data_IF_547719519121
#
_entry.id   IF_547719519121
#
_cell.length_a   1.000
_cell.length_b   1.000
_cell.length_c   1.000
_cell.angle_alpha   90.00
_cell.angle_beta   90.00
_cell.angle_gamma   90.00
#
_symmetry.space_group_name_H-M   'P 1'
#
loop_
_entity.id
_entity.type
_entity.pdbx_description
1 polymer ?
#
# COMPACT_ATOMS: atom_id res chain seq x y z
N UNK A 1 -8.71 -27.79 14.69
CA UNK A 1 -8.07 -26.91 15.85
C UNK A 1 -8.57 -25.23 15.38
N UNK A 2 -8.68 -24.90 16.17
CA UNK A 2 -9.22 -23.60 16.04
C UNK A 2 -7.87 -22.95 15.31
N UNK A 3 -8.25 -22.38 14.18
CA UNK A 3 -6.99 -21.10 13.28
C UNK A 3 -6.91 -20.25 14.77
N UNK A 4 -6.00 -19.50 15.14
CA UNK A 4 -5.02 -18.79 15.90
C UNK A 4 -5.73 -17.74 15.26
N UNK A 5 -6.40 -16.53 16.23
CA UNK A 5 -6.64 -15.35 15.80
C UNK A 5 -5.45 -14.60 15.04
N UNK A 6 -5.41 -13.81 14.19
CA UNK A 6 -4.01 -12.75 13.94
C UNK A 6 -4.56 -11.63 13.80
N UNK A 7 -3.33 -10.73 14.37
CA UNK A 7 -4.49 -9.26 14.54
C UNK A 7 -2.74 -8.37 13.95
N UNK A 8 -2.54 -7.76 13.24
CA UNK A 8 -1.87 -6.86 13.43
C UNK A 8 -1.97 -5.83 12.45
N UNK A 9 -0.94 -4.56 12.20
CA UNK A 9 -0.57 -3.81 11.17
C UNK A 9 0.38 -3.58 10.22
N UNK A 10 -0.46 -3.23 8.92
CA UNK A 10 0.29 -3.47 8.06
C UNK A 10 0.81 -1.64 7.16
N UNK A 11 1.98 -2.21 7.11
CA UNK A 11 2.15 -0.31 6.17
C UNK A 11 2.26 -0.15 4.54
N UNK A 12 1.18 0.27 3.91
CA UNK A 12 1.19 0.81 2.58
C UNK A 12 2.28 1.44 1.68
N UNK A 13 3.28 1.38 1.11
CA UNK A 13 3.82 2.39 0.75
C UNK A 13 4.26 2.27 -0.65
N UNK A 14 4.98 3.22 -1.57
CA UNK A 14 5.60 3.19 -2.62
C UNK A 14 5.19 4.76 -2.94
N UNK A 15 5.51 4.49 -4.61
CA UNK A 15 5.73 5.92 -5.38
C UNK A 15 3.98 6.40 -5.95
N UNK A 16 3.97 7.88 -5.87
CA UNK A 16 2.54 8.16 -6.21
C UNK A 16 1.96 7.85 -7.43
N UNK A 17 0.96 7.77 -7.46
CA UNK A 17 -0.11 7.08 -8.19
C UNK A 17 0.06 5.08 -8.30
N UNK A 18 0.87 4.49 -7.75
CA UNK A 18 0.98 3.16 -7.51
C UNK A 18 -0.12 2.74 -7.63
N UNK A 19 -1.22 2.95 -6.69
CA UNK A 19 -2.49 2.68 -6.35
C UNK A 19 -3.01 1.98 -5.32
N UNK A 20 -2.00 2.82 -4.04
CA UNK A 20 -2.00 2.41 -2.73
C UNK A 20 -3.52 2.44 -2.06
N UNK A 21 -3.89 3.52 -2.36
CA UNK A 21 -5.71 4.02 -1.99
C UNK A 21 -6.47 2.91 -2.57
N UNK A 22 -5.95 2.28 -3.74
CA UNK A 22 -6.80 1.78 -4.62
C UNK A 22 -7.13 0.26 -3.97
N UNK A 23 -6.11 0.05 -3.54
CA UNK A 23 -5.48 -1.23 -2.64
C UNK A 23 -6.15 -1.45 -1.40
N UNK A 24 -5.74 -0.13 -0.48
CA UNK A 24 -6.27 -0.39 0.51
C UNK A 24 -8.08 -0.57 0.25
N UNK A 25 -8.72 -0.19 -0.50
CA UNK A 25 -9.88 -0.39 -0.44
C UNK A 25 -10.52 -1.34 -0.93
N UNK A 26 -9.40 -2.11 -1.97
CA UNK A 26 -9.70 -3.17 -2.44
C UNK A 26 -9.33 -4.57 -1.43
N UNK A 27 -8.55 -4.27 -0.27
CA UNK A 27 -8.48 -5.03 0.55
C UNK A 27 -9.47 -5.14 1.84
N UNK A 28 -9.59 -4.01 1.89
CA UNK A 28 -10.67 -3.29 2.93
C UNK A 28 -12.34 -4.27 2.70
N UNK A 29 -12.15 -4.15 1.45
CA UNK A 29 -13.47 -4.25 0.66
C UNK A 29 -14.35 -3.19 0.69
N UNK A 30 -14.11 -2.21 1.31
CA UNK A 30 -15.11 -0.59 0.97
C UNK A 30 -14.28 0.43 0.60
N UNK A 31 -14.97 1.48 0.55
CA UNK A 31 -14.22 2.95 0.41
C UNK A 31 -13.64 3.53 1.47
N UNK A 32 -12.71 3.39 2.16
CA UNK A 32 -11.91 4.06 3.26
C UNK A 32 -10.61 5.25 2.93
N UNK A 33 -10.22 4.86 1.62
CA UNK A 33 -9.32 6.08 1.06
C UNK A 33 -9.83 6.28 0.17
N UNK A 34 -9.87 7.83 -0.32
CA UNK A 34 -9.73 8.68 -1.91
C UNK A 34 -8.52 8.18 -2.89
N UNK A 35 -9.47 8.18 -3.89
CA UNK A 35 -8.82 7.65 -5.23
C UNK A 35 -8.73 8.52 -6.37
N UNK A 36 -7.91 9.46 -6.47
CA UNK A 36 -7.72 10.99 -7.85
C UNK A 36 -6.07 9.81 -8.23
N UNK A 37 -6.44 10.32 -9.50
CA UNK A 37 -4.95 10.10 -10.56
C UNK A 37 -4.21 11.40 -10.59
N UNK A 38 -4.64 12.66 -9.49
CA UNK A 38 -3.70 13.27 -8.95
C UNK A 38 -2.52 13.20 -8.13
N UNK A 39 -1.71 13.31 -8.53
CA UNK A 39 -0.28 13.55 -7.44
C UNK A 39 -0.68 13.78 -5.86
N UNK A 40 -0.25 12.69 -4.86
CA UNK A 40 -0.21 13.44 -3.48
C UNK A 40 -2.32 14.03 -3.10
N UNK A 41 -2.42 12.42 -3.87
CA UNK A 41 -3.86 12.39 -3.14
C UNK A 41 -4.30 12.34 -1.14
N UNK A 42 -3.40 11.40 -1.24
CA UNK A 42 -3.20 10.60 0.34
C UNK A 42 -2.52 12.10 1.36
N UNK A 43 -3.06 12.91 1.82
CA UNK A 43 -2.18 14.13 2.60
C UNK A 43 -2.07 13.40 4.35
N UNK A 44 -3.08 12.75 4.91
CA UNK A 44 -2.72 11.84 5.98
C UNK A 44 -2.99 10.77 5.93
N UNK A 45 -2.18 10.03 6.97
CA UNK A 45 -2.05 8.49 7.19
C UNK A 45 -3.66 8.34 7.37
N UNK A 46 -4.45 7.65 6.73
CA UNK A 46 -5.54 6.79 6.70
C UNK A 46 -5.17 5.64 7.16
N UNK A 47 -6.12 4.78 8.30
CA UNK A 47 -6.27 3.82 8.68
C UNK A 47 -7.60 2.80 8.11
N UNK A 48 -7.66 1.75 7.38
CA UNK A 48 -8.64 0.68 6.70
C UNK A 48 -8.57 -0.31 7.54
N UNK A 49 -9.52 -0.82 8.30
CA UNK A 49 -9.71 -1.78 9.54
C UNK A 49 -10.55 -3.08 8.16
N UNK A 50 -9.57 -4.36 8.80
CA UNK A 50 -10.29 -5.73 7.57
C UNK A 50 -10.21 -6.41 9.02
N UNK A 51 -11.76 -7.01 9.46
CA UNK A 51 -11.92 -7.68 10.59
C UNK A 51 -13.07 -8.50 9.42
N UNK A 52 -12.13 -10.29 9.69
CA UNK A 52 -12.75 -11.73 9.73
C UNK A 52 -12.67 -12.61 11.12
N UNK A 53 -13.30 -13.47 10.54
CA UNK A 53 -13.44 -14.32 12.00
C UNK A 53 -11.74 -14.76 12.34
N UNK A 54 -11.29 -15.21 11.82
CA UNK A 54 -10.19 -15.30 11.98
C UNK A 54 -8.71 -14.68 11.95
N UNK A 55 -9.08 -13.34 11.51
CA UNK A 55 -7.95 -12.27 11.58
C UNK A 55 -8.79 -10.93 11.71
N UNK A 56 -7.42 -9.55 12.09
CA UNK A 56 -8.19 -8.34 11.89
C UNK A 56 -6.40 -7.88 11.27
N UNK A 57 -7.17 -7.14 10.42
CA UNK A 57 -6.27 -6.60 9.28
C UNK A 57 -6.28 -4.82 9.25
N UNK A 58 -4.70 -3.86 9.85
CA UNK A 58 -4.89 -3.05 10.06
C UNK A 58 -4.03 -1.92 9.15
N UNK A 59 -5.00 -1.49 7.60
CA UNK A 59 -3.76 -0.98 6.91
C UNK A 59 -3.65 -0.14 6.88
N UNK A 60 -2.35 0.74 7.04
CA UNK A 60 -1.82 2.18 6.93
C UNK A 60 -1.51 2.95 5.55
N UNK A 61 -2.80 3.60 5.14
CA UNK A 61 -2.42 4.39 3.62
C UNK A 61 -1.40 5.23 3.64
N UNK A 62 -0.54 5.38 3.50
CA UNK A 62 0.49 6.39 3.52
C UNK A 62 0.95 7.24 2.31
N UNK A 63 0.98 8.50 2.47
CA UNK A 63 1.42 9.51 1.44
C UNK A 63 2.29 8.95 0.50
N UNK A 64 2.64 9.15 -0.64
CA UNK A 64 3.36 8.90 -1.55
C UNK A 64 5.42 8.87 -1.04
N UNK A 65 5.63 8.14 -1.47
CA UNK A 65 7.23 8.16 -1.07
C UNK A 65 7.92 9.33 -1.85
N UNK A 66 7.63 9.91 -2.44
CA UNK A 66 7.99 11.52 -3.16
C UNK A 66 8.29 12.42 -2.11
N UNK A 67 7.39 12.41 -0.76
CA UNK A 67 7.44 13.11 0.23
C UNK A 67 9.13 12.51 0.92
N UNK A 68 9.13 11.81 0.79
CA UNK A 68 10.71 10.75 1.84
C UNK A 68 11.70 11.63 0.80
N UNK A 69 12.20 11.97 -0.48
CA UNK A 69 12.59 12.76 -1.21
C UNK A 69 13.14 14.22 -0.45
N UNK A 70 12.24 14.70 0.14
CA UNK A 70 12.23 16.02 0.31
C UNK A 70 12.54 17.12 -0.67
N UNK A 71 11.53 16.51 -1.57
CA UNK A 71 11.29 17.72 -2.59
C UNK A 71 9.97 18.51 -2.67
N UNK A 72 9.07 18.02 -1.60
CA UNK A 72 8.36 18.82 -1.18
C UNK A 72 8.62 19.73 -0.82
N UNK A 73 9.11 21.09 -1.08
CA UNK A 73 9.28 22.36 -0.81
C UNK A 73 8.72 22.84 0.71
N UNK A 74 8.95 22.60 1.99
CA UNK A 74 8.19 23.65 2.36
C UNK A 74 7.51 22.43 3.52
N UNK A 75 6.58 23.36 4.56
CA UNK A 75 6.27 22.19 5.88
C UNK A 75 5.48 21.32 5.87
N UNK A 76 4.62 21.20 4.75
CA UNK A 76 3.70 19.91 4.20
C UNK A 76 4.19 18.67 3.66
N UNK A 77 5.51 18.95 3.23
CA UNK A 77 6.61 17.67 2.88
C UNK A 77 6.90 17.03 3.78
N UNK A 78 7.58 17.58 5.06
CA UNK A 78 8.44 16.97 6.38
C UNK A 78 7.21 16.42 6.83
N UNK A 79 5.61 16.47 7.33
CA UNK A 79 4.54 16.12 7.70
C UNK A 79 4.34 14.92 7.20
N UNK A 80 4.52 15.00 5.53
CA UNK A 80 4.20 13.70 5.40
C UNK A 80 5.31 12.63 5.45
N UNK A 81 6.54 12.94 5.19
CA UNK A 81 7.54 12.08 5.52
C UNK A 81 7.52 11.19 6.83
N UNK A 82 7.46 12.57 7.61
CA UNK A 82 6.94 11.94 8.84
C UNK A 82 6.21 11.07 9.48
N UNK A 83 5.35 11.06 8.83
CA UNK A 83 3.64 10.17 8.93
C UNK A 83 4.12 9.22 8.35
N UNK A 84 4.77 8.66 7.02
CA UNK A 84 5.45 7.84 6.21
C UNK A 84 6.33 7.04 7.38
N UNK A 85 7.22 7.04 7.67
CA UNK A 85 8.15 7.12 8.90
C UNK A 85 7.48 6.72 10.35
N UNK A 86 6.34 7.31 10.73
CA UNK A 86 5.62 6.28 11.58
C UNK A 86 5.00 5.62 11.35
N UNK A 87 4.33 5.45 10.39
CA UNK A 87 3.41 4.30 9.89
C UNK A 87 4.30 3.01 9.60
N UNK A 88 5.95 3.20 9.25
CA UNK A 88 6.88 2.48 8.91
C UNK A 88 7.30 1.49 10.62
N UNK A 89 7.05 2.40 11.92
CA UNK A 89 7.63 2.00 12.99
C UNK A 89 6.97 1.18 13.58
N UNK A 90 5.44 1.15 13.33
CA UNK A 90 4.47 0.34 14.23
C UNK A 90 3.89 -1.44 13.26
N UNK A 91 4.03 -1.27 11.84
CA UNK A 91 4.11 -2.46 11.14
C UNK A 91 4.91 -3.47 11.31
N UNK A 92 3.93 -4.35 11.39
CA UNK A 92 3.94 -5.79 11.57
C UNK A 92 4.52 -6.54 9.88
N UNK A 93 4.13 -5.92 8.79
CA UNK A 93 4.45 -6.22 7.79
C UNK A 93 4.39 -5.07 6.78
N UNK A 94 5.13 -5.04 5.83
CA UNK A 94 5.44 -3.62 4.97
C UNK A 94 4.71 -3.86 3.68
N UNK A 95 4.12 -3.60 2.99
CA UNK A 95 3.66 -3.61 1.35
C UNK A 95 4.30 -2.43 0.76
N UNK A 96 4.84 -2.33 -0.47
CA UNK A 96 5.63 -1.87 -1.16
C UNK A 96 4.71 -2.07 -2.11
N UNK A 97 3.88 -0.57 -2.55
CA UNK A 97 3.25 -1.04 -4.17
C UNK A 97 4.20 -0.04 -5.18
N UNK A 98 3.46 -0.67 -5.96
CA UNK A 98 4.70 -0.21 -7.38
C UNK A 98 3.66 -0.52 -8.97
N UNK A 99 3.96 0.82 -9.24
CA UNK A 99 2.84 0.78 -11.03
C UNK A 99 3.58 0.07 -11.68
N UNK A 100 3.00 -1.61 -11.88
CA UNK A 100 3.83 -2.27 -13.18
C UNK A 100 3.98 -1.92 -14.32
N UNK A 101 2.38 -1.09 -14.94
CA UNK A 101 2.46 -0.80 -16.03
C UNK A 101 3.48 0.83 -16.47
N UNK A 102 3.75 1.65 -15.50
CA UNK A 102 4.63 2.39 -15.44
C UNK A 102 5.66 1.93 -15.82
N UNK A 103 6.76 1.20 -15.04
CA UNK A 103 7.77 0.78 -15.25
C UNK A 103 8.14 -0.39 -16.42
N UNK A 104 7.84 -1.02 -16.68
CA UNK A 104 7.23 -1.67 -18.20
C UNK A 104 7.25 -1.01 -19.29
N UNK A 105 6.83 0.59 -19.17
CA UNK A 105 6.79 1.43 -20.35
C UNK A 105 7.93 2.28 -20.13
N UNK A 106 8.61 2.41 -18.68
CA UNK A 106 9.54 3.56 -18.40
C UNK A 106 10.62 2.44 -17.32
N UNK A 107 11.67 1.81 -17.82
CA UNK A 107 12.30 0.88 -16.86
C UNK A 107 12.93 2.08 -16.07
N UNK A 108 13.54 3.29 -16.49
CA UNK A 108 14.41 3.97 -16.29
C UNK A 108 13.69 4.72 -14.65
N UNK A 109 12.69 4.50 -15.06
CA UNK A 109 11.56 5.24 -13.27
C UNK A 109 11.51 4.50 -12.13
N UNK A 110 11.35 3.13 -12.29
CA UNK A 110 11.93 2.44 -11.58
C UNK A 110 12.83 2.71 -10.41
N UNK A 111 14.26 2.46 -11.21
CA UNK A 111 15.78 2.66 -10.42
C UNK A 111 14.97 4.21 -9.56
N UNK A 112 15.13 5.16 -10.43
CA UNK A 112 14.79 6.43 -10.11
C UNK A 112 13.66 6.51 -8.78
N UNK A 113 12.63 5.75 -8.80
CA UNK A 113 11.63 6.24 -8.11
C UNK A 113 11.39 5.54 -6.61
N UNK A 114 12.33 4.12 -7.43
CA UNK A 114 12.46 2.73 -5.97
C UNK A 114 13.75 3.21 -5.13
N UNK A 115 14.85 3.81 -5.78
CA UNK A 115 16.19 3.88 -5.02
C UNK A 115 16.34 4.60 -3.09
N UNK A 116 15.54 5.80 -3.31
CA UNK A 116 15.17 5.84 -1.90
C UNK A 116 14.62 4.91 -0.71
N UNK A 117 14.09 3.71 -1.11
CA UNK A 117 13.34 2.37 -0.79
C UNK A 117 14.76 1.09 -0.69
N UNK A 118 15.41 0.89 -1.48
CA UNK A 118 16.40 -0.13 -1.36
C UNK A 118 17.17 -0.10 -0.21
N UNK A 119 17.33 0.02 0.13
CA UNK A 119 18.47 0.33 1.24
C UNK A 119 17.38 -0.01 2.38
N UNK A 120 16.65 1.23 2.94
CA UNK A 120 15.62 1.02 4.26
C UNK A 120 15.21 -0.63 3.90
N UNK A 121 14.72 -1.39 2.82
CA UNK A 121 13.87 -1.83 2.90
C UNK A 121 14.53 -3.91 2.62
N UNK A 122 16.01 -3.42 2.40
CA UNK A 122 16.95 -4.44 2.01
C UNK A 122 17.37 -4.71 3.62
N UNK A 123 17.34 -3.79 4.84
CA UNK A 123 18.04 -3.99 6.16
C UNK A 123 16.60 -4.29 6.83
N UNK A 124 15.69 -4.23 6.43
CA UNK A 124 14.65 -4.34 7.39
C UNK A 124 14.19 -6.04 7.65
N UNK A 125 13.49 -6.30 8.43
CA UNK A 125 13.86 -7.67 9.72
C UNK A 125 12.50 -8.09 9.27
N UNK A 126 11.42 -7.11 9.12
CA UNK A 126 9.86 -7.50 9.07
C UNK A 126 9.59 -8.05 7.24
N UNK A 127 8.64 -8.69 7.60
CA UNK A 127 7.76 -8.93 6.32
C UNK A 127 7.79 -8.00 5.20
N UNK A 128 8.67 -7.67 3.90
CA UNK A 128 7.96 -6.96 2.71
C UNK A 128 7.62 -7.47 2.04
N UNK A 129 6.29 -6.92 1.44
CA UNK A 129 5.51 -7.82 0.19
C UNK A 129 6.17 -6.66 -0.80
N UNK A 130 6.73 -7.19 -1.98
CA UNK A 130 6.14 -5.91 -2.81
C UNK A 130 5.46 -6.00 -4.19
N UNK A 131 4.33 -5.13 -4.00
CA UNK A 131 3.06 -5.32 -5.16
C UNK A 131 3.14 -5.03 -6.25
N UNK A 132 3.30 -5.43 -7.13
CA UNK A 132 3.48 -5.47 -8.63
C UNK A 132 1.63 -5.09 -9.58
N UNK A 133 1.58 -3.44 -8.94
CA UNK A 133 -0.08 -3.56 -9.51
C UNK A 133 -0.36 -3.05 -10.48
N UNK A 134 -1.39 -2.70 -11.44
CA UNK A 134 -1.79 -2.15 -12.02
C UNK A 134 -1.68 -3.36 -13.31
N UNK A 135 -1.50 -4.93 -12.69
CA UNK A 135 -1.12 -5.75 -14.02
C UNK A 135 -2.52 -6.08 -15.08
N UNK A 136 -3.53 -5.69 -14.81
CA UNK A 136 -4.79 -5.32 -15.65
C UNK A 136 -4.52 -4.34 -17.18
N UNK A 137 -3.25 -3.60 -16.81
CA UNK A 137 -3.02 -2.87 -17.87
C UNK A 137 -2.05 -3.34 -18.99
N UNK A 138 -1.37 -4.62 -18.54
CA UNK A 138 -0.22 -5.34 -19.67
C UNK A 138 -0.97 -6.18 -20.87
N UNK A 139 -0.57 -5.14 -21.85
CA UNK A 139 -0.73 -5.27 -23.49
C UNK A 139 -0.61 -6.90 -23.15
N UNK A 140 0.66 -7.37 -23.23
CA UNK A 140 1.88 -8.26 -23.52
C UNK A 140 2.12 -8.91 -21.72
N UNK A 141 1.34 -10.12 -21.31
CA UNK A 141 1.68 -11.04 -20.30
C UNK A 141 2.90 -11.52 -20.19
N UNK A 142 3.85 -11.58 -21.34
CA UNK A 142 5.04 -12.27 -21.54
C UNK A 142 6.04 -11.36 -20.94
N UNK A 143 6.02 -9.84 -20.82
CA UNK A 143 6.60 -9.11 -20.38
C UNK A 143 6.74 -8.91 -18.65
N UNK A 144 5.61 -9.59 -17.91
CA UNK A 144 5.60 -9.45 -16.31
C UNK A 144 6.34 -10.29 -16.06
N UNK A 145 7.22 -11.37 -16.82
CA UNK A 145 7.94 -12.32 -15.75
C UNK A 145 9.24 -11.28 -15.51
N UNK A 146 9.94 -10.80 -17.01
CA UNK A 146 11.34 -9.99 -16.59
C UNK A 146 11.28 -8.85 -16.22
N UNK A 147 9.85 -8.29 -15.63
CA UNK A 147 9.90 -7.05 -14.73
C UNK A 147 9.70 -7.96 -13.22
N UNK A 148 9.29 -8.88 -13.10
CA UNK A 148 8.81 -9.67 -11.16
C UNK A 148 10.54 -10.19 -11.27
N UNK A 149 11.44 -10.36 -11.66
CA UNK A 149 12.51 -10.34 -12.05
C UNK A 149 13.82 -9.72 -11.32
N UNK A 150 13.43 -8.54 -12.30
CA UNK A 150 13.70 -7.09 -12.10
C UNK A 150 13.76 -6.82 -10.49
N UNK A 151 12.37 -6.89 -10.15
CA UNK A 151 11.91 -6.04 -8.92
C UNK A 151 12.52 -6.97 -7.83
N UNK A 152 12.34 -8.26 -8.28
CA UNK A 152 13.32 -9.13 -7.06
C UNK A 152 14.55 -8.99 -7.02
N UNK A 153 15.53 -9.08 -8.37
CA UNK A 153 17.03 -8.55 -7.67
C UNK A 153 16.75 -7.11 -7.13
N UNK A 154 15.97 -6.19 -6.77
CA UNK A 154 16.09 -5.26 -6.16
C UNK A 154 15.64 -4.85 -5.03
N UNK A 155 15.09 -6.18 -4.72
CA UNK A 155 14.13 -6.53 -3.57
C UNK A 155 14.66 -7.72 -2.91
N UNK A 156 16.02 -8.78 -2.56
CA UNK A 156 15.99 -9.91 -2.47
C UNK A 156 15.18 -10.60 -1.42
N UNK A 157 15.03 -9.91 -0.27
CA UNK A 157 14.70 -10.45 0.89
C UNK A 157 12.91 -10.46 0.80
N UNK A 158 12.50 -9.48 -0.59
CA UNK A 158 10.96 -9.28 -0.10
C UNK A 158 10.37 -10.21 -0.85
N UNK A 159 8.70 -11.00 -1.02
CA UNK A 159 7.72 -11.56 -1.47
C UNK A 159 7.26 -11.17 -2.71
N UNK A 160 7.65 -10.98 -4.21
CA UNK A 160 6.90 -10.41 -5.28
C UNK A 160 5.77 -10.35 -5.49
N UNK A 161 4.65 -9.78 -5.61
CA UNK A 161 3.18 -10.07 -5.99
C UNK A 161 2.76 -9.37 -7.05
N UNK A 162 1.99 -10.14 -8.09
CA UNK A 162 1.39 -9.08 -9.12
C UNK A 162 0.09 -9.10 -8.75
N UNK A 163 -0.41 -7.86 -8.70
CA UNK A 163 -1.62 -7.63 -8.71
C UNK A 163 -2.59 -6.47 -9.30
N UNK A 164 -3.85 -6.19 -9.95
CA UNK A 164 -4.94 -5.25 -10.03
C UNK A 164 -5.72 -5.04 -8.99
N UNK A 165 -5.09 -3.88 -8.09
CA UNK A 165 -6.25 -3.33 -7.35
C UNK A 165 -7.26 -2.85 -7.83
N UNK A 166 -7.79 -2.59 -9.00
CA UNK A 166 -8.39 -1.62 -9.78
C UNK A 166 -9.59 -3.09 -10.35
N UNK A 167 -9.17 -4.10 -10.78
CA UNK A 167 -9.50 -4.99 -11.49
C UNK A 167 -9.74 -6.08 -9.94
N UNK A 168 -9.55 -5.92 -8.94
CA UNK A 168 -9.20 -7.21 -7.67
C UNK A 168 -8.55 -8.29 -7.99
N UNK A 169 -7.97 -8.55 -9.11
CA UNK A 169 -7.36 -9.89 -9.50
C UNK A 169 -6.37 -9.82 -8.50
N UNK A 170 -6.01 -10.97 -7.78
CA UNK A 170 -4.63 -11.29 -6.79
C UNK A 170 -4.92 -10.44 -5.36
N UNK A 171 -6.06 -10.13 -4.99
CA UNK A 171 -6.23 -9.08 -3.76
C UNK A 171 -6.74 -9.99 -3.04
N UNK A 172 -7.49 -10.86 -3.16
CA UNK A 172 -7.71 -12.21 -2.11
C UNK A 172 -6.34 -12.65 -1.54
N UNK A 173 -5.68 -13.14 -2.67
CA UNK A 173 -4.61 -14.34 -2.72
C UNK A 173 -3.31 -13.41 -1.76
N UNK A 174 -3.19 -12.07 -2.29
CA UNK A 174 -2.56 -11.24 -1.41
C UNK A 174 -2.44 -10.73 -0.11
N UNK A 175 -4.13 -11.04 0.14
CA UNK A 175 -4.85 -10.88 1.92
C UNK A 175 -4.17 -12.00 2.37
N UNK A 176 -4.21 -13.09 2.08
CA UNK A 176 -3.92 -14.44 2.70
C UNK A 176 -2.56 -14.18 2.56
N UNK A 177 -1.59 -13.70 1.90
CA UNK A 177 -0.40 -13.83 1.77
C UNK A 177 -0.21 -12.69 2.82
N UNK A 178 -0.56 -11.60 3.07
CA UNK A 178 -0.54 -10.57 3.88
C UNK A 178 -0.49 -10.90 5.48
N UNK A 179 -1.80 -11.58 5.88
CA UNK A 179 -2.63 -12.40 7.07
C UNK A 179 -1.27 -13.73 7.57
N UNK A 180 -0.61 -14.44 6.88
CA UNK A 180 0.11 -15.16 7.06
C UNK A 180 1.50 -14.72 7.72
N UNK A 181 1.91 -13.54 7.51
CA UNK A 181 2.48 -12.80 8.53
C UNK A 181 2.61 -11.88 9.43
N UNK A 182 1.28 -11.92 9.82
CA UNK A 182 1.01 -11.29 11.18
C UNK A 182 1.10 -11.67 11.87
N UNK A 183 1.41 -11.12 13.59
CA UNK A 183 1.50 -12.19 14.60
C UNK A 183 0.26 -12.43 15.33
N UNK A 184 0.03 -13.72 15.87
CA UNK A 184 -1.61 -14.45 16.70
C UNK A 184 -1.25 -12.98 17.87
N UNK A 185 -2.79 -12.86 18.00
CA UNK A 185 -2.96 -11.51 18.71
C UNK A 185 -4.89 -11.34 18.36
N UNK A 186 -5.11 -10.77 19.57
CA UNK A 186 -7.05 -10.43 19.75
C UNK A 186 -6.90 -9.56 18.83
N UNK A 187 -8.37 -8.86 18.51
CA UNK A 187 -8.95 -7.77 17.93
C UNK A 187 -8.53 -6.74 18.45
N UNK A 188 -7.89 -5.44 17.76
CA UNK A 188 -7.78 -4.26 18.61
C UNK A 188 -8.85 -3.18 18.23
N UNK A 189 -9.40 -3.37 17.30
CA UNK A 189 -10.99 -2.65 16.95
C UNK A 189 -12.05 -3.34 16.43
N UNK A 190 -13.39 -2.58 17.13
CA UNK A 190 -14.57 -3.46 16.98
C UNK A 190 -14.89 -4.00 15.80
N UNK A 191 -15.25 -5.36 15.78
CA UNK A 191 -15.93 -5.75 14.21
C UNK A 191 -16.27 -4.89 13.30
N UNK A 192 -17.29 -3.99 13.75
CA UNK A 192 -17.79 -3.13 12.15
C UNK A 192 -17.28 -2.10 12.26
N UNK A 193 -15.52 -1.80 12.82
CA UNK A 193 -15.20 -0.67 12.59
C UNK A 193 -14.04 -0.45 11.06
N UNK A 194 -14.31 0.22 10.27
CA UNK A 194 -13.79 0.38 8.91
C UNK A 194 -12.61 0.94 9.08
N UNK A 195 -12.99 1.97 9.85
CA UNK A 195 -11.61 3.13 9.57
C UNK A 195 -11.40 3.51 11.22
N UNK A 196 -10.18 4.83 11.12
CA UNK A 196 -10.37 5.31 12.53
C UNK A 196 -10.58 6.75 12.36
N UNK A 197 -10.75 7.06 10.92
CA UNK A 197 -11.13 8.62 10.67
C UNK A 197 -12.21 8.85 10.89
N UNK A 198 -12.45 9.59 11.22
CA UNK A 198 -13.54 10.74 11.56
C UNK A 198 -14.53 10.81 10.99
N UNK A 199 -16.06 10.15 10.70
CA UNK A 199 -16.86 10.69 9.91
C UNK A 199 -16.66 11.91 9.01
N UNK A 200 -16.92 12.89 9.57
CA UNK A 200 -16.49 14.28 8.70
C UNK A 200 -15.29 13.94 7.85
N UNK A 201 -14.21 14.03 8.21
CA UNK A 201 -12.88 13.55 7.79
C UNK A 201 -13.76 13.09 6.03
N UNK A 202 -14.03 11.70 6.44
CA UNK A 202 -14.11 10.72 5.43
C UNK A 202 -15.55 11.62 4.64
N UNK A 203 -16.55 11.87 4.97
CA UNK A 203 -17.32 13.21 4.18
C UNK A 203 -16.66 14.31 3.09
N UNK A 204 -15.63 15.22 3.75
CA UNK A 204 -14.48 15.66 3.34
C UNK A 204 -14.08 14.96 2.75
N UNK A 205 -13.09 13.87 2.70
CA UNK A 205 -12.16 13.49 1.20
C UNK A 205 -13.07 12.92 0.70
N UNK A 206 -14.66 12.28 0.48
CA UNK A 206 -15.33 11.88 -0.71
C UNK A 206 -15.69 13.48 -1.76
N UNK A 207 -16.25 14.35 -0.72
CA UNK A 207 -16.54 15.92 -1.55
C UNK A 207 -15.02 16.03 -2.21
N UNK A 208 -13.76 15.80 -1.65
CA UNK A 208 -12.91 16.18 -2.74
C UNK A 208 -12.67 15.32 -3.84
N UNK A 209 -12.64 14.27 -3.18
CA UNK A 209 -12.89 13.40 -4.84
C UNK A 209 -13.51 13.83 -6.13
N UNK A 210 -14.59 13.85 -5.21
CA UNK A 210 -15.86 14.57 -6.69
C UNK A 210 -15.30 15.87 -6.88
N UNK A 211 -14.59 16.87 -6.26
CA UNK A 211 -14.12 18.09 -7.13
C UNK A 211 -12.92 17.40 -7.85
N UNK A 212 -12.43 16.80 -7.96
CA UNK A 212 -10.79 16.63 -8.54
C UNK A 212 -11.53 15.26 -9.66
N UNK A 213 -12.78 14.90 -9.73
CA UNK A 213 -12.94 14.08 -11.16
C UNK A 213 -13.20 15.17 -12.55
N UNK A 214 -13.93 16.28 -12.01
CA UNK A 214 -14.38 17.89 -12.49
C UNK A 214 -13.04 18.18 -13.15
#
# INVERSE_FOLDING_TARGET
MATAHRCGWVALMGPPNAGKSTLTNALVGQKVAIVTAKPQTTRNRIVGILTQKDAQVIFMDTPGVHALRGQTRGQLGKIMVQSAWQSFAVANCIVLVIDGDLYLRKPDFMERDLAPLIQPLAEEERPVVVVVNKVDLFHDKSRMLPLLESVAQMFPKAEIFPASALRRNGVEQLLELIRSHLPEGEAQFPEDQLSTAPMKFMAAEIIRERLFEK
#
